data_IF_248122622901
#
_entry.id   IF_248122622901
#
_cell.length_a   1.000
_cell.length_b   1.000
_cell.length_c   1.000
_cell.angle_alpha   90.00
_cell.angle_beta   90.00
_cell.angle_gamma   90.00
#
_symmetry.space_group_name_H-M   'P 1'
#
loop_
_entity.id
_entity.type
_entity.pdbx_description
1 polymer ?
#
# COMPACT_ATOMS: atom_id res chain seq x y z
N UNK A 1 -10.25 -10.06 6.96
CA UNK A 1 -9.75 -10.72 5.92
C UNK A 1 -10.10 -11.98 7.07
N UNK A 2 -9.43 -13.49 6.60
CA UNK A 2 -9.81 -15.06 7.35
C UNK A 2 -8.85 -14.83 8.35
N UNK A 3 -8.80 -14.15 9.81
CA UNK A 3 -8.41 -14.64 10.95
C UNK A 3 -7.08 -16.24 11.14
N UNK A 4 -6.17 -15.72 12.00
CA UNK A 4 -5.19 -17.09 12.32
C UNK A 4 -6.32 -17.90 13.46
N UNK A 5 -7.30 -17.30 13.93
CA UNK A 5 -7.92 -17.87 14.97
C UNK A 5 -9.06 -19.21 13.98
N UNK A 6 -9.37 -18.34 13.04
CA UNK A 6 -10.88 -19.95 12.22
C UNK A 6 -9.77 -20.88 11.89
N UNK A 7 -8.72 -20.83 11.45
CA UNK A 7 -7.55 -21.85 11.10
C UNK A 7 -7.50 -22.54 12.58
N UNK A 8 -7.34 -22.43 13.93
CA UNK A 8 -6.87 -22.29 14.56
C UNK A 8 -7.73 -23.41 15.29
N UNK A 9 -9.32 -23.07 15.48
CA UNK A 9 -10.54 -23.90 15.56
C UNK A 9 -10.85 -24.84 14.76
N UNK A 10 -10.23 -25.10 13.33
CA UNK A 10 -10.31 -26.15 12.29
C UNK A 10 -9.37 -26.87 12.82
N UNK A 11 -8.08 -26.84 12.81
CA UNK A 11 -6.90 -27.52 12.67
C UNK A 11 -6.48 -27.37 14.26
N UNK A 12 -6.76 -27.62 15.41
CA UNK A 12 -6.20 -27.77 16.54
C UNK A 12 -5.05 -26.42 17.01
N UNK A 13 -5.06 -25.97 18.28
CA UNK A 13 -4.05 -25.41 18.84
C UNK A 13 -2.49 -25.86 18.81
N UNK A 14 -2.27 -26.94 17.76
CA UNK A 14 -0.92 -27.24 18.14
C UNK A 14 0.00 -26.89 16.56
N UNK A 15 -1.24 -26.43 15.79
CA UNK A 15 -1.14 -26.50 13.85
C UNK A 15 -0.39 -25.06 14.07
N UNK A 16 0.80 -24.52 13.16
CA UNK A 16 1.67 -23.55 12.99
C UNK A 16 1.02 -22.85 11.93
N UNK A 17 0.01 -21.96 12.52
CA UNK A 17 -0.59 -21.30 11.00
C UNK A 17 0.17 -19.76 11.10
N UNK A 18 0.45 -19.48 9.65
CA UNK A 18 0.95 -18.02 9.03
C UNK A 18 0.21 -17.52 8.15
N UNK A 19 -0.84 -16.09 8.83
CA UNK A 19 -1.56 -15.28 7.72
C UNK A 19 -0.35 -14.39 6.88
N UNK A 20 -0.75 -14.67 5.54
CA UNK A 20 -0.18 -13.75 4.44
C UNK A 20 -0.80 -12.73 4.00
N UNK A 21 -0.77 -11.59 3.48
CA UNK A 21 -1.05 -10.40 2.70
C UNK A 21 -0.51 -10.01 1.94
N UNK A 22 -0.43 -10.70 0.27
CA UNK A 22 0.37 -9.88 -0.60
C UNK A 22 -0.31 -9.16 -1.15
N UNK A 23 0.32 -8.14 -1.91
CA UNK A 23 -0.82 -7.57 -3.26
C UNK A 23 -0.21 -7.55 -4.09
N UNK A 24 -0.69 -7.20 -5.11
CA UNK A 24 -0.96 -7.02 -6.70
C UNK A 24 0.47 -6.93 -7.31
N UNK A 25 1.40 -6.06 -6.87
CA UNK A 25 2.40 -5.79 -7.33
C UNK A 25 3.64 -6.79 -7.37
N UNK A 26 3.10 -7.72 -6.47
CA UNK A 26 3.86 -9.09 -6.45
C UNK A 26 4.20 -9.66 -7.77
N UNK A 27 3.81 -9.41 -8.82
CA UNK A 27 3.91 -10.17 -9.98
C UNK A 27 4.69 -9.22 -11.12
N UNK A 28 5.12 -8.42 -10.73
CA UNK A 28 6.57 -7.86 -10.68
C UNK A 28 7.77 -7.56 -10.12
N UNK A 29 7.46 -8.44 -8.88
CA UNK A 29 8.76 -8.49 -8.09
C UNK A 29 8.71 -7.19 -7.22
N UNK A 30 7.79 -6.49 -6.80
CA UNK A 30 7.38 -5.01 -6.64
C UNK A 30 6.43 -5.39 -5.69
N UNK A 31 6.08 -6.19 -5.31
CA UNK A 31 4.91 -6.49 -3.63
C UNK A 31 4.80 -6.37 -2.32
N UNK A 32 4.59 -5.73 -1.23
CA UNK A 32 4.56 -6.11 -0.41
C UNK A 32 3.42 -7.05 0.52
N UNK A 33 4.60 -7.84 1.09
CA UNK A 33 3.31 -9.19 1.50
C UNK A 33 3.62 -8.50 3.14
N UNK A 34 2.80 -8.57 4.02
CA UNK A 34 2.48 -8.68 5.29
C UNK A 34 1.99 -9.81 5.57
N UNK A 35 2.95 -10.24 6.70
CA UNK A 35 3.10 -11.80 7.67
C UNK A 35 3.08 -11.28 9.01
N UNK A 36 1.93 -12.61 9.87
CA UNK A 36 1.38 -12.39 10.88
C UNK A 36 1.23 -13.93 11.35
N UNK A 37 2.10 -14.25 12.63
CA UNK A 37 1.67 -15.85 13.59
C UNK A 37 1.25 -15.29 14.43
N UNK A 38 0.76 -16.50 15.42
CA UNK A 38 1.37 -16.70 16.74
C UNK A 38 2.39 -16.47 17.71
N UNK A 39 2.45 -15.28 18.76
CA UNK A 39 3.65 -15.63 19.48
C UNK A 39 4.34 -16.91 19.32
N UNK A 40 5.58 -16.98 19.60
CA UNK A 40 6.34 -17.95 20.45
C UNK A 40 5.81 -19.46 18.99
N UNK A 41 5.19 -18.87 18.06
CA UNK A 41 4.86 -20.55 17.53
C UNK A 41 5.24 -20.81 16.10
N UNK A 42 6.03 -19.67 16.16
CA UNK A 42 7.14 -20.27 15.28
C UNK A 42 8.47 -19.80 14.97
N UNK A 43 9.22 -20.84 15.18
CA UNK A 43 11.07 -20.66 15.30
C UNK A 43 11.72 -19.64 14.70
N UNK A 44 12.73 -19.07 14.58
CA UNK A 44 13.44 -18.03 13.87
C UNK A 44 13.60 -18.80 12.52
N UNK A 45 14.23 -19.57 12.27
CA UNK A 45 14.47 -20.51 10.99
C UNK A 45 13.56 -20.53 10.40
N UNK A 46 12.48 -21.09 10.72
CA UNK A 46 10.67 -20.98 10.48
C UNK A 46 10.41 -19.44 9.54
N UNK A 47 10.76 -18.26 10.84
CA UNK A 47 10.05 -16.97 10.28
C UNK A 47 11.25 -16.66 9.01
N UNK A 48 12.67 -16.75 9.22
CA UNK A 48 13.45 -16.40 8.01
C UNK A 48 13.30 -17.25 6.72
N UNK A 49 12.62 -18.52 6.72
CA UNK A 49 12.26 -19.37 5.51
C UNK A 49 11.39 -18.75 4.95
N UNK A 50 10.17 -18.17 5.86
CA UNK A 50 9.42 -17.66 5.20
C UNK A 50 9.32 -16.12 4.36
N UNK A 51 10.01 -15.20 5.08
CA UNK A 51 10.76 -14.02 4.97
C UNK A 51 11.29 -14.24 3.31
N UNK A 52 12.38 -15.60 3.28
CA UNK A 52 13.03 -15.40 2.20
C UNK A 52 12.00 -15.62 1.39
N UNK A 53 10.97 -16.31 1.66
CA UNK A 53 9.96 -16.70 0.28
C UNK A 53 9.44 -15.84 -0.30
N UNK A 54 8.78 -15.04 0.50
CA UNK A 54 8.02 -13.46 0.39
C UNK A 54 8.74 -12.55 -0.18
N UNK A 55 9.83 -12.24 0.12
CA UNK A 55 11.17 -11.31 -0.40
C UNK A 55 11.53 -11.87 -1.75
N UNK A 56 11.26 -12.68 -2.07
CA UNK A 56 11.39 -13.38 -3.91
C UNK A 56 10.35 -12.72 -4.40
N UNK A 57 9.50 -12.51 -4.28
CA UNK A 57 8.12 -11.41 -5.21
C UNK A 57 8.05 -9.86 -4.37
N UNK A 58 9.23 -9.51 -3.35
CA UNK A 58 8.86 -7.84 -3.13
C UNK A 58 9.60 -7.69 -1.50
N UNK A 59 8.85 -6.96 -0.77
CA UNK A 59 9.09 -6.86 0.49
C UNK A 59 8.34 -7.42 1.26
N UNK A 60 8.67 -8.04 2.84
CA UNK A 60 7.66 -8.61 3.74
C UNK A 60 8.10 -7.68 5.04
N UNK A 61 6.84 -7.60 5.24
CA UNK A 61 6.33 -6.71 7.02
C UNK A 61 5.92 -7.54 7.90
N UNK A 62 6.54 -7.80 8.93
CA UNK A 62 6.18 -8.36 10.35
C UNK A 62 4.61 -7.57 10.94
N UNK A 63 3.67 -7.91 11.01
CA UNK A 63 2.60 -7.40 11.64
C UNK A 63 1.87 -7.95 12.91
N UNK A 64 1.18 -7.61 13.82
CA UNK A 64 0.29 -8.36 15.10
C UNK A 64 -1.00 -8.30 13.84
N UNK A 65 -1.50 -9.56 14.45
CA UNK A 65 -2.53 -10.07 13.66
C UNK A 65 -3.99 -9.29 13.64
N UNK A 66 -3.98 -8.28 15.30
CA UNK A 66 -5.07 -7.18 15.26
C UNK A 66 -4.97 -6.07 14.01
N UNK A 67 -3.98 -5.56 13.59
CA UNK A 67 -3.75 -4.72 13.01
C UNK A 67 -3.85 -5.58 11.03
N UNK A 68 -4.16 -6.86 10.72
CA UNK A 68 -4.43 -6.90 9.78
C UNK A 68 -5.65 -6.60 8.51
N UNK A 69 -6.18 -6.31 9.59
CA UNK A 69 -7.60 -5.50 8.88
C UNK A 69 -7.72 -3.94 8.89
N UNK A 70 -6.73 -3.34 9.68
CA UNK A 70 -6.15 -1.92 9.29
C UNK A 70 -5.53 -1.71 8.28
N UNK A 71 -4.41 -2.77 7.82
CA UNK A 71 -3.38 -2.21 6.77
C UNK A 71 -4.07 -2.83 5.64
N UNK A 72 -5.47 -3.66 5.76
CA UNK A 72 -5.86 -3.87 4.12
C UNK A 72 -5.96 -2.79 3.15
N UNK A 73 -6.23 -1.87 3.84
CA UNK A 73 -6.72 -0.37 2.91
C UNK A 73 -5.50 0.14 2.27
N UNK A 74 -4.10 0.01 3.01
CA UNK A 74 -2.82 0.56 3.01
C UNK A 74 -2.52 -0.70 1.79
N UNK A 75 -2.60 -1.70 1.85
CA UNK A 75 -1.19 -2.51 1.04
C UNK A 75 -1.98 -3.00 -0.04
N UNK A 76 -3.07 -3.43 0.68
CA UNK A 76 -4.02 -4.57 -0.97
C UNK A 76 -4.80 -3.74 -1.74
N UNK A 77 -5.07 -2.35 -1.05
CA UNK A 77 -6.14 -1.71 -2.13
C UNK A 77 -6.10 -0.42 -2.85
N UNK A 78 -4.37 0.16 -1.80
CA UNK A 78 -4.32 1.04 -2.31
C UNK A 78 -3.77 1.10 -3.65
N UNK A 79 -3.00 0.19 -4.10
CA UNK A 79 -2.93 0.20 -5.80
C UNK A 79 -4.00 0.71 -6.51
N UNK A 80 -5.01 0.13 -6.40
CA UNK A 80 -5.85 0.89 -6.95
C UNK A 80 -6.34 2.68 -6.77
N UNK A 81 -5.82 3.12 -5.91
CA UNK A 81 -6.18 4.98 -5.96
C UNK A 81 -4.76 5.32 -6.12
N UNK A 82 -3.40 4.69 -6.40
CA UNK A 82 -2.49 4.94 -7.19
C UNK A 82 -2.75 4.95 -8.85
N UNK A 83 -3.52 4.10 -9.40
CA UNK A 83 -3.64 4.08 -10.62
C UNK A 83 -5.00 4.74 -11.15
N UNK A 84 -5.51 5.26 -10.18
CA UNK A 84 -6.69 6.48 -10.67
C UNK A 84 -5.85 7.55 -10.07
N UNK A 85 -4.82 7.94 -9.73
CA UNK A 85 -4.02 9.20 -9.70
C UNK A 85 -3.66 9.05 -10.77
N UNK A 86 -2.44 8.10 -11.44
CA UNK A 86 -1.82 7.60 -12.82
C UNK A 86 -2.53 8.19 -13.96
N UNK A 87 -3.91 7.33 -13.90
CA UNK A 87 -5.30 8.40 -15.04
C UNK A 87 -5.92 9.53 -15.25
N UNK A 88 -5.84 9.88 -13.57
CA UNK A 88 -6.20 11.50 -13.59
C UNK A 88 -5.10 12.18 -14.24
N UNK A 89 -3.56 12.16 -13.39
CA UNK A 89 -2.47 12.63 -14.65
C UNK A 89 -2.32 12.84 -16.17
N UNK A 90 -1.93 11.25 -16.36
CA UNK A 90 -2.31 11.08 -17.74
C UNK A 90 -3.31 11.58 -18.27
N UNK A 91 -4.83 12.15 -18.18
CA UNK A 91 -5.73 12.86 -18.71
C UNK A 91 -5.55 14.47 -18.48
N UNK A 92 -5.20 15.11 -17.59
CA UNK A 92 -4.60 16.26 -17.83
C UNK A 92 -3.90 16.39 -18.99
N UNK A 93 -2.61 15.55 -18.74
CA UNK A 93 -1.50 15.92 -20.08
C UNK A 93 -2.07 15.68 -21.46
N UNK A 94 -3.09 14.71 -21.82
CA UNK A 94 -3.84 14.61 -22.76
C UNK A 94 -4.55 15.68 -23.03
N UNK A 95 -5.35 16.10 -22.18
CA UNK A 95 -6.21 17.50 -22.75
C UNK A 95 -5.03 18.60 -23.05
N UNK A 96 -3.89 19.08 -22.52
CA UNK A 96 -2.75 19.77 -23.21
C UNK A 96 -2.34 19.33 -24.44
N UNK A 97 -2.88 18.52 -24.54
CA UNK A 97 -2.23 17.68 -25.91
C UNK A 97 -0.84 17.03 -25.97
N UNK A 98 -0.70 16.72 -25.08
CA UNK A 98 -0.01 14.77 -25.06
C UNK A 98 -0.53 14.01 -25.25
N UNK A 99 0.26 12.79 -26.31
CA UNK A 99 -0.03 11.86 -26.73
C UNK A 99 -0.28 10.67 -25.84
N UNK A 100 -1.43 10.18 -25.43
CA UNK A 100 -1.85 9.14 -24.19
C UNK A 100 -1.00 8.00 -24.08
N UNK A 101 0.00 7.56 -24.59
CA UNK A 101 1.01 6.65 -24.35
C UNK A 101 2.25 7.68 -23.80
N UNK A 102 2.28 8.72 -24.07
CA UNK A 102 3.63 9.63 -23.32
C UNK A 102 2.83 9.68 -22.22
N UNK A 103 1.46 10.44 -22.33
CA UNK A 103 1.48 11.08 -20.96
C UNK A 103 1.10 9.59 -19.72
N UNK A 104 0.70 8.04 -20.24
CA UNK A 104 0.52 7.20 -18.81
C UNK A 104 2.35 6.87 -18.70
N UNK A 105 3.16 7.05 -19.83
CA UNK A 105 4.26 6.77 -19.14
C UNK A 105 5.12 7.48 -17.92
N UNK A 106 4.94 8.94 -18.79
CA UNK A 106 5.59 10.32 -17.58
C UNK A 106 4.62 10.54 -16.34
N UNK A 107 3.33 10.09 -16.28
CA UNK A 107 2.83 10.06 -14.81
C UNK A 107 3.27 8.47 -14.29
N UNK A 108 3.24 7.59 -14.88
CA UNK A 108 3.52 6.40 -14.10
C UNK A 108 5.05 6.22 -13.09
N UNK A 109 6.06 6.72 -14.44
CA UNK A 109 7.48 7.29 -13.62
C UNK A 109 7.15 8.47 -12.66
N UNK A 110 6.51 9.32 -12.70
CA UNK A 110 6.65 10.79 -11.82
C UNK A 110 6.63 9.83 -10.26
N UNK A 111 5.11 9.12 -10.07
CA UNK A 111 4.86 8.13 -9.29
C UNK A 111 5.79 6.89 -8.44
N UNK A 112 6.45 6.54 -9.76
CA UNK A 112 7.57 5.24 -9.36
C UNK A 112 8.72 6.14 -7.87
N UNK A 113 8.96 7.35 -8.97
CA UNK A 113 9.88 7.63 -8.62
C UNK A 113 9.84 8.42 -7.74
N UNK A 114 9.00 9.53 -7.14
CA UNK A 114 8.45 9.78 -5.89
C UNK A 114 8.02 8.67 -4.59
N UNK A 115 7.50 7.25 -4.89
CA UNK A 115 8.09 6.25 -3.86
C UNK A 115 9.05 5.90 -3.77
N UNK A 116 10.05 5.73 -4.80
CA UNK A 116 11.71 5.32 -4.37
C UNK A 116 12.09 6.61 -3.85
N UNK A 117 12.00 7.79 -4.03
CA UNK A 117 12.32 8.32 -2.75
C UNK A 117 12.18 8.27 -1.84
N UNK A 118 11.17 7.95 -1.30
CA UNK A 118 10.63 7.85 0.43
C UNK A 118 11.08 6.83 1.08
N UNK A 119 11.23 5.45 -0.01
CA UNK A 119 11.86 4.35 0.69
C UNK A 119 13.39 4.51 0.72
N UNK A 120 14.09 5.35 -0.33
CA UNK A 120 15.65 5.14 -0.40
C UNK A 120 15.68 6.17 0.72
N UNK A 121 15.49 7.49 0.95
CA UNK A 121 16.23 8.24 1.39
C UNK A 121 15.50 8.38 2.83
N UNK A 122 14.35 7.87 3.16
CA UNK A 122 13.67 7.29 4.63
C UNK A 122 12.90 9.21 5.26
N UNK A 123 13.16 9.82 4.02
CA UNK A 123 13.10 11.39 4.60
C UNK A 123 11.55 11.60 4.94
N UNK A 124 10.68 12.25 5.13
CA UNK A 124 9.67 12.79 5.71
C UNK A 124 8.84 13.65 4.31
N UNK A 125 6.90 12.42 3.92
CA UNK A 125 6.90 12.99 2.67
C UNK A 125 6.55 14.49 2.67
N UNK A 126 6.55 15.04 3.50
CA UNK A 126 6.18 16.48 3.62
C UNK A 126 7.49 17.53 3.63
N UNK A 127 9.01 16.81 4.02
CA UNK A 127 10.08 17.54 3.34
C UNK A 127 10.45 16.98 2.11
N UNK A 128 10.04 16.21 1.37
CA UNK A 128 10.29 15.89 0.12
C UNK A 128 9.65 16.77 -1.02
N UNK A 129 7.84 17.04 -0.62
CA UNK A 129 7.28 17.76 -1.08
C UNK A 129 7.80 19.46 -0.89
N UNK A 130 7.99 20.01 0.49
CA UNK A 130 8.94 21.09 -0.01
C UNK A 130 9.83 21.35 -0.57
N UNK A 131 11.04 20.49 -0.60
CA UNK A 131 11.91 20.22 -1.49
C UNK A 131 11.62 20.57 -2.94
N UNK A 132 10.38 20.46 -3.76
CA UNK A 132 10.29 20.37 -4.83
C UNK A 132 9.56 21.52 -5.15
N UNK A 133 8.45 22.18 -3.99
CA UNK A 133 7.55 23.52 -4.28
C UNK A 133 8.97 24.96 -3.49
N UNK A 134 8.67 25.32 -5.05
CA UNK A 134 9.30 26.76 -5.03
C UNK A 134 8.52 27.95 -5.03
N UNK A 135 9.38 28.96 -4.15
CA UNK A 135 8.15 30.47 -4.03
C UNK A 135 7.51 30.77 -4.71
N UNK A 136 6.51 30.80 -5.21
CA UNK A 136 5.87 31.48 -6.08
C UNK A 136 5.84 30.06 -7.61
N UNK A 137 6.48 28.98 -7.48
CA UNK A 137 6.37 28.30 -8.73
C UNK A 137 5.04 27.67 -8.57
N UNK A 138 5.06 26.96 -10.04
CA UNK A 138 3.84 26.01 -10.60
C UNK A 138 3.47 25.22 -9.31
N UNK A 139 4.34 24.38 -8.76
CA UNK A 139 4.04 23.18 -7.55
C UNK A 139 3.49 23.54 -6.69
N UNK A 140 3.79 24.91 -5.83
CA UNK A 140 3.19 25.05 -4.66
C UNK A 140 1.71 25.92 -5.07
N UNK A 141 1.19 26.18 -6.46
CA UNK A 141 -0.33 26.54 -6.60
C UNK A 141 -1.03 25.61 -7.08
N UNK A 142 -0.14 24.35 -7.53
CA UNK A 142 -0.69 22.73 -7.75
C UNK A 142 -1.09 22.52 -6.30
N UNK A 143 -0.74 21.93 -5.28
CA UNK A 143 -0.50 22.16 -4.28
C UNK A 143 -1.71 22.66 -3.36
N UNK A 144 -1.68 24.05 -3.14
CA UNK A 144 -2.83 24.40 -3.06
C UNK A 144 -3.90 24.05 -3.50
N UNK A 145 -4.33 24.03 -5.08
CA UNK A 145 -5.49 23.23 -5.83
C UNK A 145 -6.14 21.95 -5.30
N UNK A 146 -4.95 20.88 -4.79
CA UNK A 146 -5.19 19.96 -3.95
C UNK A 146 -5.36 20.16 -3.14
N UNK A 147 -5.07 20.90 -1.67
CA UNK A 147 -5.84 21.00 -0.62
C UNK A 147 -6.89 21.53 -0.99
N UNK A 148 -7.44 22.76 -1.49
CA UNK A 148 -8.38 23.28 -1.79
C UNK A 148 -9.81 22.16 -1.80
N UNK A 149 -9.50 21.26 -2.87
CA UNK A 149 -10.03 20.59 -3.30
C UNK A 149 -10.60 18.65 -2.35
N UNK A 150 -9.60 18.84 -1.24
CA UNK A 150 -10.23 17.76 -0.12
C UNK A 150 -8.80 16.75 -0.11
N UNK A 151 -7.76 16.95 -1.04
CA UNK A 151 -7.41 15.55 -1.65
C UNK A 151 -6.58 14.45 -0.48
N UNK A 152 -5.90 15.18 0.61
CA UNK A 152 -5.62 14.50 1.80
C UNK A 152 -7.18 13.82 2.35
N UNK A 153 -8.16 14.28 3.01
CA UNK A 153 -9.18 14.12 3.15
C UNK A 153 -9.76 12.38 2.33
N UNK A 154 -9.84 12.97 1.31
CA UNK A 154 -10.77 12.11 0.38
C UNK A 154 -9.67 10.62 0.00
N UNK A 155 -8.17 10.91 0.28
CA UNK A 155 -7.55 9.13 0.44
C UNK A 155 -7.90 8.96 1.36
N UNK A 156 -7.77 9.61 2.94
CA UNK A 156 -8.25 9.16 4.20
C UNK A 156 -9.94 8.34 4.31
N UNK A 157 -10.86 8.97 3.41
CA UNK A 157 -12.16 8.42 3.68
C UNK A 157 -11.80 7.51 3.09
N UNK A 158 -11.35 6.93 1.83
CA UNK A 158 -11.20 5.90 1.32
C UNK A 158 -10.94 4.76 1.81
N UNK A 159 -9.79 5.27 2.24
CA UNK A 159 -8.82 3.90 3.49
C UNK A 159 -9.77 3.63 4.52
N UNK A 160 -10.63 4.65 5.35
CA UNK A 160 -11.81 4.15 6.29
C UNK A 160 -12.62 3.29 5.54
N UNK A 161 -13.29 3.81 4.51
CA UNK A 161 -14.22 2.65 3.99
C UNK A 161 -13.87 1.21 3.67
N UNK A 162 -12.70 1.53 3.44
CA UNK A 162 -11.70 0.15 2.57
C UNK A 162 -11.92 -0.67 3.89
N UNK A 163 -11.12 -0.36 5.32
CA UNK A 163 -11.26 -1.06 6.58
C UNK A 163 -11.98 -1.35 7.16
N UNK A 164 -13.29 -0.14 7.15
CA UNK A 164 -14.59 -0.74 7.77
C UNK A 164 -15.20 -1.98 7.14
N UNK A 165 -15.46 -2.03 5.51
CA UNK A 165 -15.70 -2.84 4.89
C UNK A 165 -14.42 -4.59 4.84
N UNK A 166 -13.31 -4.44 5.38
CA UNK A 166 -12.57 -5.50 5.63
C UNK A 166 -13.01 -6.05 6.94
N UNK A 167 -13.21 -5.21 8.07
CA UNK A 167 -13.60 -5.51 9.65
C UNK A 167 -14.83 -6.73 9.53
N UNK A 168 -16.01 -6.04 8.89
CA UNK A 168 -17.18 -6.53 8.35
C UNK A 168 -17.44 -8.51 8.17
N UNK A 169 -16.20 -7.70 6.74
CA UNK A 169 -15.70 -9.53 6.20
C UNK A 169 -15.30 -10.57 6.99
N UNK A 170 -13.89 -10.35 7.90
CA UNK A 170 -13.42 -10.71 8.77
C UNK A 170 -14.30 -11.34 10.05
N UNK A 171 -15.46 -10.28 10.72
CA UNK A 171 -16.33 -10.79 11.48
C UNK A 171 -17.10 -12.11 11.34
N UNK A 172 -17.01 -12.31 10.06
CA UNK A 172 -17.94 -13.45 9.88
C UNK A 172 -16.96 -15.05 9.96
N UNK A 173 -16.07 -14.72 10.31
CA UNK A 173 -14.96 -15.71 10.19
C UNK A 173 -14.78 -16.33 12.15
N UNK A 174 -14.25 -15.36 12.69
CA UNK A 174 -14.72 -15.35 14.47
C UNK A 174 -16.00 -15.36 14.96
#
# INVERSE_FOLDING_TARGET
>A
GVPIKMFKNLLGDKAKIVRTMPNRPALIGSGMTLVSFEKDSITDEECNTIKWLFESVGKVEMINENLMDEVTALTSSSPAYVFMMIEAMANDAVLRGIPSGTAYKLAAQAVLGSAQMVLETGKHPAELKDEICTPAGTTIEAVRALEKNNFRYAIIEAMEECTKKAKIIGEKYT
#
